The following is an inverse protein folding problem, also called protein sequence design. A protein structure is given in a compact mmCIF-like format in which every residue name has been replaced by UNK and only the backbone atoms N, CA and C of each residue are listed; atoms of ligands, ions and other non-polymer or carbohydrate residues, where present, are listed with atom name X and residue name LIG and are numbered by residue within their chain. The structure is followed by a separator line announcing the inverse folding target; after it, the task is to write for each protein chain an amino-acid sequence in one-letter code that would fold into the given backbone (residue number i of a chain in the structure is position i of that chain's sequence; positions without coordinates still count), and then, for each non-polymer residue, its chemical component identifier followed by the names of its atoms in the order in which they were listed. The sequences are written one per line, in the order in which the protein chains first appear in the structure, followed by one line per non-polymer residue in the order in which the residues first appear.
data_IF_729546786954
#
_entry.id   IF_729546786954
#
_cell.length_a   1.000
_cell.length_b   1.000
_cell.length_c   1.000
_cell.angle_alpha   90.00
_cell.angle_beta   90.00
_cell.angle_gamma   90.00
#
_symmetry.space_group_name_H-M   'P 1'
#
loop_
_entity.id
_entity.type
_entity.pdbx_description
1 polymer ?
#
# COMPACT_ATOMS: atom_id res chain seq x y z
N UNK A 1 -16.84 0.04 17.93
CA UNK A 1 -17.07 0.62 16.35
C UNK A 1 -15.68 0.38 15.77
N UNK A 2 -15.17 -0.36 15.09
CA UNK A 2 -13.90 -0.27 14.34
C UNK A 2 -14.05 0.84 13.22
N UNK A 3 -12.61 1.62 13.70
CA UNK A 3 -12.29 2.96 12.82
C UNK A 3 -12.05 2.57 11.28
N UNK A 4 -12.90 2.39 10.09
CA UNK A 4 -12.06 1.21 8.95
C UNK A 4 -11.38 2.67 8.43
N UNK A 5 -9.86 2.30 8.83
CA UNK A 5 -9.24 3.35 8.00
C UNK A 5 -8.89 3.68 6.80
N UNK A 6 -8.94 4.07 5.78
CA UNK A 6 -8.63 3.82 4.54
C UNK A 6 -7.10 3.96 4.29
N UNK A 7 -6.73 2.75 3.91
CA UNK A 7 -5.03 3.29 3.00
C UNK A 7 -4.81 3.85 1.79
N UNK A 8 -4.02 4.51 1.61
CA UNK A 8 -4.03 5.09 0.12
C UNK A 8 -3.99 4.21 -0.87
N UNK A 9 -3.10 2.67 -0.37
CA UNK A 9 -2.97 2.08 -1.78
C UNK A 9 -4.31 0.99 -1.87
N UNK A 10 -5.21 1.19 -1.03
CA UNK A 10 -6.65 0.68 -1.06
C UNK A 10 -7.33 1.74 -2.13
N UNK A 11 -7.17 3.26 -2.08
CA UNK A 11 -7.55 4.08 -3.28
C UNK A 11 -6.78 3.59 -4.88
N UNK A 12 -5.70 3.44 -4.34
CA UNK A 12 -4.72 3.55 -5.96
C UNK A 12 -5.27 1.85 -6.60
N UNK A 13 -5.93 1.15 -5.54
CA UNK A 13 -5.94 -0.75 -6.33
C UNK A 13 -7.41 -0.40 -7.17
N UNK A 14 -8.19 0.17 -6.35
CA UNK A 14 -9.65 0.86 -6.51
C UNK A 14 -9.93 1.27 -7.85
N UNK A 15 -8.81 1.96 -8.01
CA UNK A 15 -8.43 3.18 -9.36
C UNK A 15 -7.73 2.51 -10.31
N UNK A 16 -7.00 1.32 -10.37
CA UNK A 16 -6.09 0.22 -11.00
C UNK A 16 -6.20 0.57 -12.36
N UNK A 17 -7.32 0.25 -12.74
CA UNK A 17 -7.68 0.16 -14.23
C UNK A 17 -8.29 1.88 -15.26
N UNK A 18 -9.09 2.64 -14.15
CA UNK A 18 -9.71 3.93 -14.71
C UNK A 18 -8.80 4.83 -14.83
N UNK A 19 -7.86 4.95 -13.89
CA UNK A 19 -6.69 6.11 -13.81
C UNK A 19 -5.59 5.88 -14.94
N UNK A 20 -4.91 4.55 -14.94
CA UNK A 20 -3.83 4.77 -16.34
C UNK A 20 -4.40 4.45 -17.52
N UNK A 21 -5.84 4.46 -17.77
CA UNK A 21 -6.72 4.55 -18.80
C UNK A 21 -7.09 5.93 -19.41
N UNK A 22 -7.00 6.85 -18.41
CA UNK A 22 -7.85 8.36 -18.50
C UNK A 22 -6.57 9.32 -18.36
N UNK A 23 -5.55 9.02 -18.03
CA UNK A 23 -4.23 9.62 -17.59
C UNK A 23 -3.11 9.31 -18.29
N UNK A 24 -2.20 9.67 -19.15
CA UNK A 24 -0.75 9.30 -19.23
C UNK A 24 0.03 8.92 -18.35
N UNK A 25 0.71 8.86 -17.81
CA UNK A 25 1.81 8.64 -16.68
C UNK A 25 3.02 8.60 -17.44
N UNK A 26 3.75 8.97 -16.73
CA UNK A 26 5.28 8.98 -17.11
C UNK A 26 6.01 8.05 -16.59
N UNK A 27 7.47 7.13 -16.71
CA UNK A 27 7.55 6.18 -16.30
C UNK A 27 7.83 6.55 -14.84
N UNK A 28 8.15 7.45 -14.49
CA UNK A 28 8.18 7.68 -12.87
C UNK A 28 7.09 7.66 -11.71
N UNK A 29 6.31 8.25 -13.25
CA UNK A 29 4.60 8.36 -12.51
C UNK A 29 4.20 6.49 -11.65
N UNK A 30 4.26 6.04 -13.04
CA UNK A 30 4.43 4.43 -13.47
C UNK A 30 4.61 3.82 -11.95
N UNK A 31 6.04 3.97 -11.69
CA UNK A 31 6.73 3.18 -11.16
C UNK A 31 5.98 3.82 -9.46
N UNK A 32 6.30 4.94 -9.43
CA UNK A 32 4.99 5.34 -7.83
C UNK A 32 3.89 4.89 -7.55
N UNK A 33 2.95 4.50 -8.87
CA UNK A 33 1.98 4.07 -8.88
C UNK A 33 1.66 2.50 -9.05
N UNK A 34 2.33 1.66 -9.30
CA UNK A 34 2.90 0.67 -8.80
C UNK A 34 3.59 0.35 -7.27
N UNK A 35 4.46 1.33 -6.89
CA UNK A 35 4.79 0.62 -5.22
C UNK A 35 3.66 1.21 -4.42
N UNK A 36 2.82 2.07 -4.66
CA UNK A 36 2.07 2.58 -4.27
C UNK A 36 0.78 1.41 -3.78
N UNK A 37 0.34 0.44 -4.59
CA UNK A 37 -0.36 -0.30 -4.34
C UNK A 37 0.43 -1.52 -3.53
N UNK A 38 1.85 -1.52 -3.88
CA UNK A 38 2.42 -2.36 -3.33
C UNK A 38 2.99 -2.23 -2.15
N UNK A 39 2.80 -1.11 -1.35
CA UNK A 39 3.25 -0.32 -0.32
C UNK A 39 2.05 -1.42 1.03
N UNK A 40 3.24 -1.60 1.90
CA UNK A 40 3.04 -3.05 2.99
C UNK A 40 2.90 -4.02 2.49
N UNK A 41 3.29 -4.72 1.19
CA UNK A 41 3.48 -6.14 1.40
C UNK A 41 4.69 -6.43 1.18
N UNK A 42 4.97 -7.55 1.16
CA UNK A 42 6.23 -8.07 1.58
C UNK A 42 6.84 -8.00 0.21
N UNK A 43 6.25 -8.10 -1.35
CA UNK A 43 7.07 -7.65 -2.35
C UNK A 43 8.07 -6.05 -2.00
N UNK A 44 7.43 -4.84 -1.24
CA UNK A 44 8.31 -4.04 -1.29
C UNK A 44 9.14 -3.90 0.47
N UNK A 45 9.48 -5.23 0.73
CA UNK A 45 9.77 -5.45 2.29
C UNK A 45 8.65 -5.16 3.22
N UNK A 46 7.68 -4.71 3.37
CA UNK A 46 6.46 -5.23 4.36
C UNK A 46 6.32 -5.98 5.01
N UNK A 47 5.95 -5.72 5.97
CA UNK A 47 5.88 -7.20 7.09
C UNK A 47 4.94 -6.53 8.35
N UNK A 48 4.01 -7.16 9.06
CA UNK A 48 3.13 -6.54 10.14
C UNK A 48 4.17 -7.32 11.37
N UNK A 49 4.67 -6.33 12.02
CA UNK A 49 4.94 -6.87 13.28
C UNK A 49 3.84 -7.13 14.49
N UNK A 50 4.00 -8.34 15.19
CA UNK A 50 3.24 -8.56 16.10
C UNK A 50 4.01 -8.76 18.22
N UNK A 51 4.07 -8.22 18.40
CA UNK A 51 4.03 -8.01 19.85
C UNK A 51 3.33 -9.63 20.41
N UNK A 52 4.17 -10.68 20.97
CA UNK A 52 4.16 -11.98 21.60
C UNK A 52 3.33 -11.66 23.09
N UNK A 53 3.49 -11.10 23.47
CA UNK A 53 2.80 -10.32 25.03
C UNK A 53 1.52 -10.02 25.14
N UNK A 54 1.47 -9.02 23.89
CA UNK A 54 0.45 -7.92 24.32
C UNK A 54 -0.67 -8.10 22.63
N UNK A 55 -0.07 -8.96 21.79
CA UNK A 55 -0.91 -9.30 20.59
C UNK A 55 -0.84 -7.43 19.84
N UNK A 56 -0.65 -6.73 19.74
CA UNK A 56 -0.37 -5.54 19.06
C UNK A 56 0.68 -5.88 18.31
N UNK A 57 -0.22 -5.67 17.10
CA UNK A 57 0.23 -5.47 15.43
C UNK A 57 0.61 -4.08 15.05
N UNK A 58 2.01 -3.86 14.14
CA UNK A 58 1.78 -2.24 13.32
C UNK A 58 2.75 -2.89 12.06
N UNK A 59 2.88 -2.05 11.33
CA UNK A 59 3.38 -2.44 10.22
C UNK A 59 4.90 -2.04 10.43
N UNK A 60 5.49 -2.32 9.52
CA UNK A 60 7.36 -2.61 9.41
C UNK A 60 7.44 -2.64 8.21
N UNK A 61 8.98 -1.61 7.75
CA UNK A 61 9.50 -1.51 6.69
C UNK A 61 11.00 -2.04 6.84
N UNK A 62 11.81 -2.47 6.24
CA UNK A 62 13.22 -2.57 5.96
C UNK A 62 13.70 -1.81 5.18
N UNK A 63 14.40 -0.41 6.31
CA UNK A 63 15.04 0.72 5.61
C UNK A 63 16.30 0.59 5.90
#
# INVERSE_FOLDING_TARGET
MESRHIELAEIFRDQAKTFPATHRLCPEQQKAYTSIMECRTATLGGHTDRCEACGYTRQSYNS
#
